data_IF_222642185481
#
_entry.id   IF_222642185481
#
_cell.length_a   1.000
_cell.length_b   1.000
_cell.length_c   1.000
_cell.angle_alpha   90.00
_cell.angle_beta   90.00
_cell.angle_gamma   90.00
#
_symmetry.space_group_name_H-M   'P 1'
#
loop_
_entity.id
_entity.type
_entity.pdbx_description
1 polymer ?
#
# COMPACT_ATOMS: atom_id res chain seq x y z
N UNK A 1 -32.25 -10.10 8.68
CA UNK A 1 -31.63 -8.61 8.34
C UNK A 1 -30.30 -9.08 8.17
N UNK A 2 -29.44 -7.76 7.91
CA UNK A 2 -28.09 -8.29 6.99
C UNK A 2 -26.99 -7.68 8.31
N UNK A 3 -26.37 -8.43 7.99
CA UNK A 3 -24.90 -8.57 9.70
C UNK A 3 -24.44 -6.67 9.23
N UNK A 4 -24.41 -5.99 8.34
CA UNK A 4 -23.69 -4.77 8.43
C UNK A 4 -24.54 -3.65 8.70
N UNK A 5 -26.56 -4.08 8.79
CA UNK A 5 -27.27 -3.03 9.20
C UNK A 5 -26.78 -3.49 10.93
N UNK A 6 -26.44 -4.06 11.72
CA UNK A 6 -26.39 -4.37 12.94
C UNK A 6 -25.20 -3.83 13.68
N UNK A 7 -23.80 -3.96 12.52
CA UNK A 7 -22.88 -3.59 12.80
C UNK A 7 -22.70 -1.66 13.07
N UNK A 8 -23.42 -1.05 11.62
CA UNK A 8 -23.42 0.70 12.11
C UNK A 8 -24.16 1.00 13.44
N UNK A 9 -25.05 -0.05 13.72
CA UNK A 9 -26.54 0.62 14.64
C UNK A 9 -25.07 0.29 16.41
N UNK A 10 -24.50 -0.72 16.62
CA UNK A 10 -23.66 -0.89 17.47
C UNK A 10 -22.26 0.10 17.72
N UNK A 11 -21.94 0.37 16.28
CA UNK A 11 -21.12 1.73 16.35
C UNK A 11 -21.71 3.09 16.88
N UNK A 12 -22.77 3.21 16.47
CA UNK A 12 -23.39 4.47 17.52
C UNK A 12 -23.83 3.90 19.19
N UNK A 13 -23.34 3.41 19.19
CA UNK A 13 -23.54 2.94 20.76
C UNK A 13 -21.74 2.72 21.60
N UNK A 14 -20.77 2.79 20.85
CA UNK A 14 -19.98 3.17 20.98
C UNK A 14 -19.17 1.47 21.50
N UNK A 15 -19.53 0.23 20.80
CA UNK A 15 -19.16 -0.73 20.21
C UNK A 15 -18.30 -1.13 18.88
N UNK A 16 -17.49 -0.52 18.33
CA UNK A 16 -17.10 -0.66 17.23
C UNK A 16 -16.45 -2.02 16.81
N UNK A 17 -17.37 -3.10 16.51
CA UNK A 17 -17.01 -4.32 15.78
C UNK A 17 -16.01 -4.03 14.76
N UNK A 18 -15.15 -4.15 14.89
CA UNK A 18 -14.00 -4.33 13.80
C UNK A 18 -14.67 -4.70 12.20
N UNK A 19 -15.41 -4.13 11.55
CA UNK A 19 -16.22 -4.16 10.33
C UNK A 19 -15.26 -5.17 9.86
N UNK A 20 -15.45 -6.63 9.96
CA UNK A 20 -15.30 -7.58 8.30
C UNK A 20 -16.19 -6.53 7.50
N UNK A 21 -15.31 -5.75 6.85
CA UNK A 21 -15.22 -5.37 5.69
C UNK A 21 -14.95 -6.33 4.85
N UNK A 22 -15.93 -7.01 3.90
CA UNK A 22 -15.74 -7.91 2.75
C UNK A 22 -14.33 -7.57 2.07
N UNK A 23 -13.18 -8.34 2.34
CA UNK A 23 -12.03 -7.75 2.19
C UNK A 23 -11.99 -7.04 1.09
N UNK A 24 -11.90 -5.51 0.79
CA UNK A 24 -12.37 -4.17 -0.20
C UNK A 24 -11.55 -5.19 -1.50
N UNK A 25 -11.92 -5.65 -1.81
CA UNK A 25 -11.07 -6.81 -3.29
C UNK A 25 -10.93 -5.44 -4.92
N UNK A 26 -9.67 -4.92 -4.41
CA UNK A 26 -8.70 -4.09 -4.99
C UNK A 26 -9.17 -4.25 -6.57
N UNK A 27 -9.10 -5.54 -6.69
CA UNK A 27 -9.15 -5.81 -8.22
C UNK A 27 -10.58 -5.77 -8.75
N UNK A 28 -11.82 -5.67 -7.91
CA UNK A 28 -13.01 -5.63 -8.25
C UNK A 28 -13.00 -4.06 -8.32
N UNK A 29 -12.70 -3.34 -7.55
CA UNK A 29 -12.55 -1.87 -7.32
C UNK A 29 -11.99 -1.08 -8.58
N UNK A 30 -10.84 -1.48 -9.12
CA UNK A 30 -10.25 -1.24 -10.28
C UNK A 30 -11.31 -1.42 -11.63
N UNK A 31 -11.82 -2.81 -11.32
CA UNK A 31 -12.58 -3.16 -12.63
C UNK A 31 -13.69 -1.99 -12.91
N UNK A 32 -14.16 -1.86 -11.58
CA UNK A 32 -15.80 -1.05 -11.28
C UNK A 32 -15.25 0.15 -12.13
N UNK A 33 -14.37 1.11 -11.59
CA UNK A 33 -13.52 2.20 -11.93
C UNK A 33 -13.23 2.34 -13.41
N UNK A 34 -12.66 1.47 -13.89
CA UNK A 34 -12.76 1.44 -15.41
C UNK A 34 -13.94 0.99 -16.27
N UNK A 35 -14.61 0.06 -15.74
CA UNK A 35 -16.05 0.21 -16.35
C UNK A 35 -17.03 1.65 -16.41
N UNK A 36 -16.58 2.51 -15.44
CA UNK A 36 -17.32 3.88 -14.78
C UNK A 36 -17.58 4.55 -15.98
N UNK A 37 -16.73 4.57 -16.58
CA UNK A 37 -16.15 5.52 -17.87
C UNK A 37 -16.37 6.93 -17.50
N UNK A 38 -16.22 7.16 -16.05
CA UNK A 38 -16.61 8.48 -15.58
C UNK A 38 -15.04 9.35 -15.46
N UNK A 39 -14.49 10.69 -15.67
CA UNK A 39 -13.08 10.93 -16.12
C UNK A 39 -13.13 11.27 -14.41
N UNK A 40 -13.75 11.38 -13.84
CA UNK A 40 -13.05 11.81 -12.25
C UNK A 40 -13.01 10.58 -11.55
N UNK A 41 -13.45 9.30 -11.89
CA UNK A 41 -12.89 8.48 -11.37
C UNK A 41 -11.62 7.66 -12.02
N UNK A 42 -11.50 8.14 -13.09
CA UNK A 42 -10.08 7.77 -13.78
C UNK A 42 -9.07 8.55 -13.49
N UNK A 43 -9.38 9.63 -13.22
CA UNK A 43 -8.59 10.58 -12.55
C UNK A 43 -7.67 10.19 -10.93
N UNK A 44 -9.40 9.40 -10.21
CA UNK A 44 -8.78 8.70 -9.14
C UNK A 44 -8.10 7.39 -9.26
N UNK A 45 -8.41 6.66 -10.45
CA UNK A 45 -7.62 5.87 -10.64
C UNK A 45 -5.90 5.32 -10.13
N UNK A 46 -5.05 5.88 -11.04
CA UNK A 46 -3.82 5.98 -9.85
C UNK A 46 -3.60 6.36 -8.51
N UNK A 47 -4.53 7.05 -7.76
CA UNK A 47 -4.00 6.90 -6.07
C UNK A 47 -5.04 5.29 -5.90
N UNK A 48 -5.57 5.08 -6.02
CA UNK A 48 -6.41 3.57 -5.92
C UNK A 48 -5.24 2.04 -6.60
N UNK A 49 -4.50 2.52 -7.28
CA UNK A 49 -3.79 1.16 -7.77
C UNK A 49 -2.37 1.81 -7.21
N UNK A 50 -2.08 2.81 -6.61
CA UNK A 50 -0.65 2.63 -5.81
C UNK A 50 -1.01 2.48 -4.40
N UNK A 51 -1.62 2.38 -4.42
CA UNK A 51 -2.08 2.15 -2.90
C UNK A 51 -2.64 0.86 -2.38
N UNK A 52 -3.39 -0.13 -3.73
CA UNK A 52 -3.68 -1.38 -3.89
C UNK A 52 -2.52 -2.47 -3.93
N UNK A 53 -1.42 -1.76 -5.03
CA UNK A 53 -0.11 -2.01 -5.11
C UNK A 53 0.40 -2.16 -3.88
N UNK A 54 0.65 -1.28 -2.93
CA UNK A 54 1.36 -1.12 -1.97
C UNK A 54 1.36 -2.10 -0.88
N UNK A 55 -0.36 -2.07 -0.78
CA UNK A 55 -1.16 -3.43 0.00
C UNK A 55 -1.27 -4.39 -0.27
N UNK A 56 -0.37 -5.16 -1.63
CA UNK A 56 -0.43 -6.03 -1.81
C UNK A 56 -1.85 -6.88 -2.31
N UNK A 57 -2.54 -6.08 -2.47
CA UNK A 57 -4.36 -6.45 -2.78
C UNK A 57 -4.48 -6.46 -4.09
N UNK A 58 -3.28 -5.59 -5.25
CA UNK A 58 -3.48 -5.51 -6.76
C UNK A 58 -2.61 -6.80 -7.25
N UNK A 59 -3.24 -7.48 -8.16
CA UNK A 59 -2.96 -8.17 -9.35
C UNK A 59 -3.23 -7.97 -10.49
N UNK A 60 -2.21 -7.66 -11.22
CA UNK A 60 -2.77 -7.38 -12.77
C UNK A 60 -3.46 -8.17 -13.51
N UNK A 61 -3.23 -9.42 -13.67
CA UNK A 61 -3.38 -10.33 -14.41
C UNK A 61 -4.60 -11.09 -14.11
N UNK A 62 -5.47 -10.90 -12.30
CA UNK A 62 -6.05 -11.09 -11.91
C UNK A 62 -7.46 -10.21 -12.07
N UNK A 63 -6.77 -8.92 -12.23
CA UNK A 63 -7.98 -7.46 -12.49
C UNK A 63 -8.09 -7.57 -14.07
N UNK A 64 -7.18 -7.86 -14.52
CA UNK A 64 -7.35 -8.30 -16.22
C UNK A 64 -8.17 -9.28 -16.69
N UNK A 65 -8.19 -10.46 -16.00
CA UNK A 65 -8.96 -11.63 -16.39
C UNK A 65 -10.63 -11.23 -16.06
N UNK A 66 -10.87 -9.75 -15.22
CA UNK A 66 -12.12 -9.81 -14.98
C UNK A 66 -13.16 -8.88 -15.97
N UNK A 67 -12.62 -8.61 -16.91
CA UNK A 67 -13.02 -7.72 -17.99
C UNK A 67 -13.43 -8.72 -19.05
N UNK A 68 -14.70 -8.76 -19.25
CA UNK A 68 -15.17 -9.97 -20.48
C UNK A 68 -15.38 -9.28 -21.79
N UNK A 69 -15.29 -7.65 -21.93
CA UNK A 69 -15.09 -6.69 -23.22
C UNK A 69 -13.94 -6.12 -23.50
N UNK A 70 -12.92 -6.59 -24.25
CA UNK A 70 -12.18 -6.17 -25.16
C UNK A 70 -11.46 -4.87 -25.17
N UNK A 71 -13.09 -3.44 -25.19
CA UNK A 71 -12.44 -2.66 -24.65
C UNK A 71 -11.98 -1.88 -23.52
N UNK A 72 -13.07 -2.29 -22.03
CA UNK A 72 -12.29 -2.34 -21.23
C UNK A 72 -11.13 -2.78 -20.39
N UNK A 73 -10.91 -4.07 -20.88
CA UNK A 73 -9.59 -4.38 -20.84
C UNK A 73 -8.31 -3.32 -21.59
N UNK A 74 -8.56 -3.03 -22.41
CA UNK A 74 -7.35 -2.05 -22.89
C UNK A 74 -8.33 -0.27 -22.88
N UNK A 75 -9.15 -0.52 -21.71
CA UNK A 75 -9.11 1.31 -21.15
C UNK A 75 -8.50 0.85 -19.63
N UNK A 76 -8.20 -0.49 -19.00
CA UNK A 76 -7.44 -0.91 -18.19
C UNK A 76 -6.29 -0.74 -18.56
N UNK A 77 -5.43 -1.47 -19.67
CA UNK A 77 -4.20 -1.46 -19.81
C UNK A 77 -3.51 0.13 -20.23
N UNK A 78 -4.49 1.10 -20.62
CA UNK A 78 -3.98 2.60 -20.76
C UNK A 78 -4.20 3.56 -19.46
N UNK A 79 -4.98 3.09 -18.40
CA UNK A 79 -5.43 3.51 -17.00
C UNK A 79 -3.97 3.08 -16.23
N UNK A 80 -3.48 1.75 -16.14
CA UNK A 80 -2.20 1.28 -15.51
C UNK A 80 -0.87 2.14 -16.67
N UNK A 81 -1.10 2.05 -17.56
CA UNK A 81 0.42 3.19 -18.51
C UNK A 81 0.21 4.75 -17.90
N UNK A 82 -1.19 5.03 -18.02
CA UNK A 82 -1.23 6.14 -17.28
C UNK A 82 -0.76 6.61 -16.12
N UNK A 83 -0.79 5.99 -14.85
CA UNK A 83 -0.86 5.67 -13.65
C UNK A 83 0.68 5.80 -13.86
N UNK A 84 1.48 4.47 -14.28
CA UNK A 84 2.80 4.41 -14.09
C UNK A 84 3.29 5.78 -14.48
N UNK A 85 3.24 6.53 -15.57
CA UNK A 85 3.59 7.91 -16.36
C UNK A 85 3.41 8.34 -15.33
N UNK A 86 2.40 9.32 -14.65
CA UNK A 86 2.10 9.97 -13.82
C UNK A 86 3.02 10.05 -12.14
N UNK A 87 3.32 8.41 -12.07
CA UNK A 87 4.31 8.25 -10.72
C UNK A 87 5.75 8.39 -11.02
N UNK A 88 6.34 8.40 -12.21
CA UNK A 88 7.22 8.84 -12.73
C UNK A 88 7.69 10.23 -12.92
N UNK A 89 6.70 11.07 -13.23
CA UNK A 89 6.81 12.16 -13.53
C UNK A 89 6.80 13.11 -12.42
N UNK A 90 5.91 12.50 -11.30
CA UNK A 90 5.69 12.73 -9.93
C UNK A 90 7.04 12.96 -9.16
N UNK A 91 8.05 11.57 -9.47
CA UNK A 91 9.58 11.53 -9.13
C UNK A 91 9.33 10.36 -8.16
N UNK A 92 8.05 9.88 -7.93
CA UNK A 92 7.56 8.90 -7.19
C UNK A 92 8.58 7.07 -7.32
N UNK A 93 8.71 6.38 -6.84
CA UNK A 93 9.09 5.42 -6.61
C UNK A 93 8.69 4.07 -5.94
N UNK A 94 8.59 3.37 -6.90
CA UNK A 94 7.41 2.11 -6.03
C UNK A 94 8.06 0.92 -7.19
N UNK A 95 8.44 0.08 -5.85
CA UNK A 95 9.68 -0.87 -6.11
C UNK A 95 8.60 -2.42 -6.82
N UNK A 96 6.95 -1.99 -7.27
CA UNK A 96 6.40 -2.74 -7.51
C UNK A 96 6.20 -2.34 -9.07
N UNK A 97 6.53 -0.97 -9.28
CA UNK A 97 5.59 -0.04 -10.56
C UNK A 97 6.71 -0.78 -12.10
N UNK A 98 7.96 -1.57 -11.97
CA UNK A 98 9.03 -1.57 -12.66
C UNK A 98 8.23 -3.38 -13.33
N UNK A 99 7.94 -4.00 -12.50
CA UNK A 99 7.39 -5.41 -12.47
C UNK A 99 5.87 -5.31 -13.05
N UNK A 100 5.36 -4.16 -12.81
CA UNK A 100 4.34 -3.99 -13.59
C UNK A 100 4.07 -3.50 -14.83
N UNK A 101 4.81 -2.77 -15.17
CA UNK A 101 5.19 -1.66 -16.34
C UNK A 101 5.92 -2.88 -17.70
N UNK A 102 6.57 -4.14 -17.04
CA UNK A 102 6.89 -4.99 -17.90
C UNK A 102 5.66 -6.06 -18.58
N UNK A 103 4.31 -6.31 -17.45
CA UNK A 103 3.39 -6.94 -17.90
C UNK A 103 2.37 -6.23 -19.68
N UNK A 104 3.04 -4.66 -18.87
CA UNK A 104 1.99 -4.07 -20.07
C UNK A 104 2.06 -4.60 -21.72
N UNK A 105 1.29 -4.41 -22.29
CA UNK A 105 1.54 -4.95 -24.36
C UNK A 105 2.34 -3.73 -24.49
N UNK A 106 2.66 -3.88 -25.78
CA UNK A 106 3.57 -2.57 -26.74
C UNK A 106 2.41 -1.34 -26.61
N UNK A 107 1.22 -1.84 -27.37
CA UNK A 107 0.57 -0.96 -27.27
C UNK A 107 0.53 0.36 -26.20
N UNK A 108 0.09 -0.28 -24.87
CA UNK A 108 0.24 0.58 -23.60
C UNK A 108 1.03 0.94 -23.17
N UNK A 109 2.62 0.19 -23.40
CA UNK A 109 4.03 1.12 -23.38
C UNK A 109 4.12 2.15 -24.15
N UNK A 110 3.54 2.05 -26.08
CA UNK A 110 3.52 3.09 -26.93
C UNK A 110 3.20 4.69 -25.87
N UNK A 111 1.65 4.46 -25.35
CA UNK A 111 1.15 5.59 -24.84
C UNK A 111 1.68 5.41 -23.54
N UNK A 112 2.60 4.78 -22.68
CA UNK A 112 3.00 5.23 -21.33
C UNK A 112 3.79 6.65 -21.71
N UNK A 113 4.85 6.35 -22.81
CA UNK A 113 5.82 7.48 -23.29
C UNK A 113 4.55 8.91 -23.63
N UNK A 114 3.98 8.84 -24.30
CA UNK A 114 3.05 10.38 -24.60
C UNK A 114 2.58 10.43 -23.65
N UNK A 115 2.15 9.68 -22.35
CA UNK A 115 1.44 10.40 -21.20
C UNK A 115 2.51 10.93 -20.45
N UNK A 116 4.05 10.39 -20.27
CA UNK A 116 4.75 10.64 -19.80
C UNK A 116 5.14 12.11 -20.62
N UNK A 117 5.39 12.29 -21.53
CA UNK A 117 5.47 13.42 -22.31
C UNK A 117 4.76 14.35 -22.14
N UNK A 118 3.34 14.53 -22.19
CA UNK A 118 2.60 15.31 -21.81
C UNK A 118 2.00 15.45 -19.84
N UNK A 119 2.30 14.64 -19.24
CA UNK A 119 2.29 15.48 -17.53
C UNK A 119 3.54 15.99 -17.32
N UNK A 120 4.82 15.66 -17.80
CA UNK A 120 6.34 16.76 -17.49
C UNK A 120 6.10 17.69 -18.35
N UNK A 121 5.15 18.34 -19.77
CA UNK A 121 4.75 19.14 -20.13
C UNK A 121 4.11 20.16 -19.76
N UNK A 122 2.98 19.13 -18.94
CA UNK A 122 1.73 20.11 -18.30
C UNK A 122 0.48 20.25 -19.47
N UNK A 123 0.77 19.52 -20.73
CA UNK A 123 -0.03 19.19 -21.70
C UNK A 123 -1.44 18.52 -21.38
N UNK A 124 -2.83 18.74 -22.19
CA UNK A 124 -3.12 17.81 -22.29
C UNK A 124 -3.17 16.48 -22.77
N UNK A 125 -3.86 15.16 -22.78
CA UNK A 125 -3.88 14.43 -23.79
C UNK A 125 -4.57 13.50 -23.80
N UNK A 126 -4.74 12.40 -24.40
CA UNK A 126 -6.16 11.69 -24.89
C UNK A 126 -6.02 10.45 -24.49
N UNK A 127 -6.66 10.20 -23.57
CA UNK A 127 -7.10 8.60 -23.36
C UNK A 127 -8.06 8.09 -23.90
N UNK A 128 -7.49 7.33 -25.30
CA UNK A 128 -8.64 7.28 -26.69
C UNK A 128 -9.55 8.31 -27.20
N UNK A 129 -10.96 7.92 -27.02
CA UNK A 129 -11.47 9.38 -27.33
C UNK A 129 -12.04 10.48 -25.99
N UNK A 130 -11.07 10.13 -25.33
CA UNK A 130 -11.23 11.12 -23.90
C UNK A 130 -9.74 12.33 -23.72
N UNK A 131 -10.59 13.21 -23.81
CA UNK A 131 -9.18 14.37 -23.33
C UNK A 131 -9.02 14.78 -21.73
N UNK A 132 -8.06 14.22 -21.51
CA UNK A 132 -7.52 14.50 -19.76
C UNK A 132 -6.83 15.79 -19.50
N UNK A 133 -6.62 16.09 -18.75
CA UNK A 133 -6.33 17.55 -17.92
C UNK A 133 -5.01 16.76 -17.20
N UNK A 134 -3.47 17.10 -17.66
CA UNK A 134 -2.69 16.81 -16.78
C UNK A 134 -2.62 17.57 -15.55
N UNK A 135 -2.53 18.78 -15.11
CA UNK A 135 -2.81 19.27 -14.24
C UNK A 135 -4.43 19.08 -13.15
N UNK A 136 -5.19 18.43 -13.43
CA UNK A 136 -6.30 17.76 -13.11
C UNK A 136 -5.94 16.86 -12.28
N UNK A 137 -4.98 16.26 -12.77
CA UNK A 137 -4.67 14.73 -12.82
C UNK A 137 -3.80 14.50 -11.93
N UNK A 138 -3.03 15.39 -12.22
CA UNK A 138 -1.52 15.46 -11.08
C UNK A 138 -2.37 15.78 -9.23
N UNK A 139 -3.65 16.92 -9.87
CA UNK A 139 -4.02 17.56 -8.62
C UNK A 139 -4.85 16.48 -7.80
N UNK A 140 -5.75 16.32 -8.24
CA UNK A 140 -6.50 14.91 -7.99
C UNK A 140 -5.72 13.82 -7.27
N UNK A 141 -4.62 13.17 -7.79
CA UNK A 141 -3.77 12.41 -7.21
C UNK A 141 -2.73 13.12 -6.19
N UNK A 142 -2.15 14.15 -6.05
CA UNK A 142 -1.73 14.74 -4.80
C UNK A 142 -2.99 15.10 -3.84
N UNK A 143 -4.19 15.30 -4.01
CA UNK A 143 -4.79 15.39 -2.93
C UNK A 143 -5.33 14.16 -2.10
N UNK A 144 -5.28 12.90 -2.87
CA UNK A 144 -5.74 12.23 -2.56
C UNK A 144 -4.72 10.72 -2.14
N UNK A 145 -3.62 11.48 -2.57
CA UNK A 145 -1.91 10.70 -2.09
C UNK A 145 -1.71 11.36 -0.75
N UNK A 146 -1.71 12.70 -0.50
CA UNK A 146 -1.16 13.36 0.69
C UNK A 146 -2.28 12.98 1.57
N UNK A 147 -3.85 13.14 1.37
CA UNK A 147 -4.39 12.43 2.30
C UNK A 147 -4.51 11.23 2.58
N UNK A 148 -4.14 10.43 2.23
CA UNK A 148 -3.96 8.55 2.36
C UNK A 148 -2.18 8.31 2.34
N UNK A 149 -1.31 9.16 2.22
CA UNK A 149 0.02 9.04 2.58
C UNK A 149 0.27 8.55 4.22
N UNK A 150 -0.44 9.98 4.96
CA UNK A 150 -0.48 9.85 5.99
C UNK A 150 -1.14 8.66 6.84
N UNK A 151 -2.01 8.64 6.14
CA UNK A 151 -3.11 6.80 6.83
C UNK A 151 -2.43 5.49 6.02
N UNK A 152 -1.72 5.78 4.88
CA UNK A 152 -0.35 4.69 4.73
C UNK A 152 0.50 4.94 5.55
N UNK A 153 0.83 5.62 6.07
CA UNK A 153 2.06 5.49 6.71
C UNK A 153 1.54 5.06 8.31
N UNK A 154 0.67 5.69 8.50
CA UNK A 154 0.08 5.32 10.36
C UNK A 154 -0.39 3.57 9.88
N UNK A 155 -1.13 3.50 9.14
CA UNK A 155 -1.82 2.13 8.65
C UNK A 155 -0.39 1.09 8.21
N UNK A 156 0.86 1.61 7.66
CA UNK A 156 2.00 0.85 7.65
C UNK A 156 2.84 0.46 8.99
N UNK A 157 2.72 1.20 10.05
CA UNK A 157 2.74 1.54 10.62
C UNK A 157 2.34 0.65 12.04
N UNK A 158 1.16 0.79 11.40
CA UNK A 158 0.21 -0.20 12.13
C UNK A 158 0.32 -1.83 12.01
N UNK A 159 0.51 -1.82 10.31
CA UNK A 159 1.13 -3.32 10.59
C UNK A 159 2.16 -3.77 10.34
N UNK A 160 3.10 -2.83 10.14
CA UNK A 160 4.72 -2.99 10.86
C UNK A 160 4.75 -3.35 12.22
N UNK A 161 4.19 -2.20 13.13
CA UNK A 161 3.53 -2.29 14.55
C UNK A 161 3.09 -3.74 14.75
N UNK A 162 1.97 -4.06 14.16
CA UNK A 162 1.61 -5.19 14.60
C UNK A 162 2.59 -6.94 13.97
N UNK A 163 2.91 -7.04 13.01
CA UNK A 163 4.29 -7.58 12.85
C UNK A 163 5.54 -7.75 13.84
N UNK A 164 5.22 -6.38 14.14
CA UNK A 164 6.72 -5.99 14.66
C UNK A 164 6.32 -6.81 16.05
N UNK A 165 5.61 -6.14 16.69
CA UNK A 165 4.62 -6.48 18.07
C UNK A 165 4.51 -7.71 18.75
N UNK A 166 3.97 -8.42 17.19
CA UNK A 166 4.06 -9.56 17.36
C UNK A 166 5.09 -10.58 17.53
N UNK A 167 6.21 -10.01 16.54
CA UNK A 167 7.29 -10.70 16.92
C UNK A 167 8.61 -10.32 18.18
N UNK A 168 8.15 -9.40 18.71
CA UNK A 168 8.39 -8.80 19.79
C UNK A 168 7.90 -9.28 20.87
N UNK A 169 6.80 -9.74 20.62
CA UNK A 169 5.68 -10.68 21.90
C UNK A 169 6.33 -12.22 21.92
N UNK A 170 7.08 -12.81 20.55
CA UNK A 170 8.13 -13.85 20.95
C UNK A 170 8.87 -14.24 21.83
N UNK A 171 9.62 -13.13 21.47
CA UNK A 171 11.40 -12.94 21.92
C UNK A 171 10.92 -12.21 23.68
N UNK A 172 10.21 -11.51 23.66
CA UNK A 172 10.05 -10.53 24.88
C UNK A 172 8.91 -10.83 25.44
N UNK A 173 9.39 -11.19 26.88
CA UNK A 173 7.91 -10.50 27.64
C UNK A 173 7.73 -9.22 27.94
N UNK A 174 6.30 -9.17 28.36
CA UNK A 174 5.63 -7.81 28.25
C UNK A 174 6.52 -6.49 29.04
N UNK A 175 7.00 -6.99 29.99
CA UNK A 175 8.21 -6.10 30.83
C UNK A 175 9.39 -5.87 29.91
N UNK A 176 10.03 -6.71 29.41
CA UNK A 176 11.03 -6.55 28.66
C UNK A 176 10.84 -5.75 27.08
N UNK A 177 9.81 -5.74 26.76
CA UNK A 177 9.22 -5.37 25.69
C UNK A 177 9.49 -3.57 25.99
N UNK A 178 8.41 -3.47 27.34
CA UNK A 178 8.44 -2.42 27.62
C UNK A 178 9.89 -1.62 27.82
N UNK A 179 10.69 -2.43 28.40
CA UNK A 179 12.33 -1.79 28.76
C UNK A 179 13.16 -1.06 27.12
N UNK A 180 12.66 -2.02 26.10
CA UNK A 180 12.99 -2.05 24.95
C UNK A 180 12.94 -1.12 23.71
N UNK A 181 11.39 -1.04 24.27
CA UNK A 181 10.90 0.72 24.01
C UNK A 181 11.58 1.82 24.62
N UNK A 182 11.42 1.31 25.25
CA UNK A 182 11.82 2.65 26.49
C UNK A 182 13.08 3.26 26.35
N UNK A 183 13.95 1.90 26.00
CA UNK A 183 15.42 2.41 25.55
C UNK A 183 15.39 2.70 24.28
N UNK A 184 15.05 2.67 23.04
CA UNK A 184 14.97 2.40 21.46
C UNK A 184 13.90 4.07 21.13
N UNK A 185 13.48 4.96 22.61
CA UNK A 185 13.15 6.10 22.91
C UNK A 185 14.18 7.14 23.23
N UNK A 186 15.14 6.37 24.08
CA UNK A 186 15.63 7.22 24.78
C UNK A 186 15.07 7.95 26.29
N UNK A 187 14.41 7.21 26.65
CA UNK A 187 13.95 7.66 27.97
C UNK A 187 13.87 6.81 29.21
N UNK A 188 14.34 7.75 30.16
CA UNK A 188 15.08 7.21 31.17
C UNK A 188 14.22 6.34 32.52
N UNK A 189 15.60 5.36 32.42
CA UNK A 189 15.36 3.85 32.93
C UNK A 189 15.86 4.18 34.37
N UNK A 190 15.13 3.59 35.70
CA UNK A 190 15.48 3.58 36.55
C UNK A 190 16.71 2.75 36.88
N UNK A 191 17.34 2.63 38.58
CA UNK A 191 18.18 2.00 38.59
C UNK A 191 17.96 -0.12 38.17
N UNK A 192 16.75 0.31 38.90
CA UNK A 192 16.29 -1.03 38.87
C UNK A 192 15.71 -1.65 37.12
N UNK A 193 15.58 -0.54 36.51
CA UNK A 193 15.47 -1.00 34.87
C UNK A 193 16.45 -1.29 34.15
N UNK A 194 17.66 -0.39 34.38
CA UNK A 194 19.02 -0.84 33.87
C UNK A 194 19.43 -1.90 34.00
N UNK A 195 18.90 -2.35 35.46
CA UNK A 195 19.47 -3.44 35.82
C UNK A 195 19.13 -5.18 35.18
N UNK A 196 17.75 -4.46 34.58
CA UNK A 196 17.08 -6.07 34.31
C UNK A 196 17.28 -5.73 32.38
N UNK A 197 17.29 -4.56 32.41
CA UNK A 197 17.42 -4.43 30.88
C UNK A 197 19.15 -5.23 30.45
N UNK A 198 19.76 -4.89 31.49
CA UNK A 198 21.38 -5.63 30.91
C UNK A 198 21.52 -6.93 31.45
N UNK A 199 20.72 -7.69 32.60
CA UNK A 199 20.53 -8.99 32.64
C UNK A 199 20.06 -9.74 31.81
N UNK A 200 18.80 -9.10 31.09
CA UNK A 200 17.97 -9.95 30.49
C UNK A 200 17.52 -9.51 28.92
N UNK A 201 17.17 -8.28 28.76
CA UNK A 201 16.85 -7.27 27.48
C UNK A 201 18.07 -7.46 26.78
N UNK A 202 19.26 -6.84 26.85
CA UNK A 202 20.28 -6.85 26.40
C UNK A 202 20.80 -7.95 25.51
N UNK A 203 20.95 -9.41 26.38
CA UNK A 203 21.77 -10.58 25.51
C UNK A 203 20.76 -10.82 24.65
N UNK A 204 19.40 -10.69 24.60
CA UNK A 204 18.22 -11.20 23.59
C UNK A 204 18.55 -10.17 22.22
N UNK A 205 18.55 -8.66 22.59
CA UNK A 205 19.10 -7.73 21.23
C UNK A 205 20.53 -8.39 21.22
N UNK A 206 21.49 -8.20 21.47
CA UNK A 206 22.48 -8.87 20.84
C UNK A 206 22.35 -10.19 19.96
N UNK A 207 21.74 -11.15 20.61
CA UNK A 207 21.52 -12.87 19.65
C UNK A 207 20.45 -12.31 18.78
N UNK A 208 19.83 -11.22 18.36
CA UNK A 208 19.03 -11.24 17.30
C UNK A 208 19.97 -10.11 16.19
N UNK A 209 20.71 -9.45 16.88
CA UNK A 209 21.68 -8.63 16.08
C UNK A 209 22.74 -9.16 15.51
N UNK A 210 22.84 -10.56 15.98
CA UNK A 210 23.92 -11.77 15.32
C UNK A 210 23.55 -12.15 13.59
N UNK A 211 24.23 -11.55 12.38
CA UNK A 211 24.21 -11.83 11.01
C UNK A 211 23.66 -13.20 10.51
N UNK A 212 24.80 -14.15 11.36
CA UNK A 212 25.00 -15.63 10.93
C UNK A 212 23.54 -16.61 11.83
N UNK A 213 23.14 -16.01 12.93
CA UNK A 213 21.93 -16.23 13.39
C UNK A 213 20.62 -16.17 12.71
N UNK A 214 20.59 -15.17 12.30
CA UNK A 214 19.71 -14.37 11.20
C UNK A 214 19.39 -15.60 10.35
N UNK A 215 20.89 -15.44 9.28
CA UNK A 215 20.98 -16.23 8.02
C UNK A 215 20.31 -17.99 8.35
N UNK A 216 20.79 -18.51 9.52
CA UNK A 216 20.68 -19.65 9.93
C UNK A 216 19.11 -20.12 10.02
N UNK A 217 18.96 -19.07 10.81
CA UNK A 217 16.74 -18.91 11.06
C UNK A 217 16.06 -19.14 9.64
N UNK A 218 16.74 -18.10 9.10
CA UNK A 218 15.73 -18.04 8.13
C UNK A 218 16.02 -19.44 6.43
N UNK A 219 17.20 -19.99 7.02
CA UNK A 219 17.17 -21.67 6.19
C UNK A 219 16.52 -22.40 6.40
N UNK A 220 16.40 -22.38 7.74
CA UNK A 220 15.28 -23.51 8.77
C UNK A 220 13.92 -23.44 8.13
N UNK A 221 13.32 -22.10 7.90
CA UNK A 221 12.04 -21.47 7.65
C UNK A 221 11.56 -21.75 5.99
N UNK A 222 12.68 -22.02 5.37
CA UNK A 222 12.81 -22.26 4.16
C UNK A 222 12.76 -24.25 3.71
N UNK A 223 13.16 -24.87 4.65
CA UNK A 223 13.24 -26.15 4.58
C UNK A 223 12.12 -26.55 4.76
#
# INVERSE_FOLDING_TARGET
MKKSALAAKLADFGFPLLEVTEEADANTTLVELVKSRDLRFWEGFPAVLAFSAEMQMFRYEKTAARFSDTLDKLYFGFLTAMSLALYQALGLKFSWAKGLYETLNEKEKRQFDHYLNALETGKDFRLRDRSMSSERLKAAFNRYFRQRQSNLQDFLTEQEGLGLEQALSQVFSPKQKELFLKKLRNEKMTKTEREYFSRSVKKKITALANVELHQLAQKLLRA
#
